data_IF_519724639626
#
_entry.id   IF_519724639626
#
_cell.length_a   1.000
_cell.length_b   1.000
_cell.length_c   1.000
_cell.angle_alpha   90.00
_cell.angle_beta   90.00
_cell.angle_gamma   90.00
#
_symmetry.space_group_name_H-M   'P 1'
#
loop_
_entity.id
_entity.type
_entity.pdbx_description
1 polymer ?
#
# COMPACT_ATOMS: atom_id res chain seq x y z
N UNK A 1 -11.16 -12.73 -7.61
CA UNK A 1 -11.26 -13.92 -6.53
C UNK A 1 -11.99 -12.98 -5.09
N UNK A 2 -13.37 -13.11 -4.36
CA UNK A 2 -13.84 -12.36 -3.36
C UNK A 2 -13.43 -12.68 -2.26
N UNK A 3 -12.87 -11.95 -1.45
CA UNK A 3 -12.29 -11.90 0.14
C UNK A 3 -13.08 -12.69 0.91
N UNK A 4 -14.52 -12.58 0.53
CA UNK A 4 -15.70 -13.08 1.85
C UNK A 4 -16.04 -14.56 1.11
N UNK A 5 -16.08 -15.35 0.13
CA UNK A 5 -15.64 -16.46 -0.31
C UNK A 5 -14.79 -17.77 -0.16
N UNK A 6 -13.57 -16.32 0.01
CA UNK A 6 -12.37 -17.51 0.22
C UNK A 6 -12.36 -17.92 1.77
N UNK A 7 -12.80 -16.48 2.94
CA UNK A 7 -12.98 -16.89 3.96
C UNK A 7 -14.23 -17.67 4.66
N UNK A 8 -15.20 -18.16 3.82
CA UNK A 8 -16.48 -18.90 3.55
C UNK A 8 -16.11 -20.54 3.09
N UNK A 9 -14.74 -20.73 2.81
CA UNK A 9 -14.10 -21.97 2.20
C UNK A 9 -13.16 -22.12 2.58
N UNK A 10 -12.54 -21.32 3.62
CA UNK A 10 -11.92 -21.95 4.63
C UNK A 10 -11.63 -22.97 5.45
N UNK A 11 -10.65 -24.24 4.94
CA UNK A 11 -10.28 -24.98 5.53
C UNK A 11 -9.39 -25.19 6.40
N UNK A 12 -8.45 -24.46 6.44
CA UNK A 12 -6.93 -24.12 6.87
C UNK A 12 -6.28 -22.80 7.25
N UNK A 13 -6.11 -22.34 8.32
CA UNK A 13 -5.42 -21.02 8.58
C UNK A 13 -5.34 -20.38 7.27
N UNK A 14 -5.35 -19.06 7.77
CA UNK A 14 -5.24 -17.82 6.63
C UNK A 14 -4.92 -17.42 6.70
N UNK A 15 -3.29 -16.61 6.44
CA UNK A 15 -2.75 -15.38 6.68
C UNK A 15 -3.06 -14.30 5.40
N UNK A 16 -2.92 -13.71 6.44
CA UNK A 16 -2.76 -11.89 5.38
C UNK A 16 -2.39 -10.90 5.90
N UNK A 17 -1.84 -10.29 5.13
CA UNK A 17 -0.93 -9.37 4.99
C UNK A 17 -1.48 -7.47 4.96
N UNK A 18 -0.93 -6.60 5.79
CA UNK A 18 -1.20 -5.03 5.71
C UNK A 18 0.01 -4.84 5.34
N UNK A 19 0.17 -3.85 4.07
CA UNK A 19 1.64 -2.94 4.05
C UNK A 19 1.22 -1.48 3.75
N UNK A 20 2.14 -0.95 4.30
CA UNK A 20 1.89 0.55 4.13
C UNK A 20 2.74 0.97 2.83
N UNK A 21 2.38 1.50 1.97
CA UNK A 21 3.38 2.07 0.78
C UNK A 21 4.41 2.45 0.77
N UNK A 22 5.64 2.74 0.07
CA UNK A 22 6.54 3.17 0.07
C UNK A 22 6.16 4.73 0.12
N UNK A 23 7.36 5.51 0.36
CA UNK A 23 6.96 7.27 0.17
C UNK A 23 7.47 7.53 -0.91
N UNK A 24 6.56 8.54 -1.76
CA UNK A 24 7.21 9.05 -2.36
C UNK A 24 8.60 9.38 -2.68
N UNK A 25 9.28 8.94 -4.06
CA UNK A 25 10.70 9.25 -4.13
C UNK A 25 11.54 8.30 -3.90
N UNK A 26 11.17 6.84 -3.02
CA UNK A 26 11.79 5.72 -2.49
C UNK A 26 11.60 4.51 -3.48
N UNK A 27 12.24 3.90 -4.04
CA UNK A 27 12.28 2.57 -4.91
C UNK A 27 11.22 1.78 -4.41
N UNK A 28 10.38 1.04 -5.37
CA UNK A 28 9.38 -0.13 -4.69
C UNK A 28 10.30 -1.00 -4.87
N UNK A 29 11.60 -1.61 -4.96
CA UNK A 29 11.86 -2.57 -4.23
C UNK A 29 12.36 -2.78 -3.14
N UNK A 30 12.41 -2.05 -2.12
CA UNK A 30 12.55 -2.05 -0.78
C UNK A 30 10.70 -2.76 -0.16
N UNK A 31 10.13 -2.47 -0.80
CA UNK A 31 8.63 -3.09 -0.15
C UNK A 31 8.99 -4.66 -1.35
N UNK A 32 9.49 -4.83 -2.16
CA UNK A 32 9.09 -6.08 -2.69
C UNK A 32 9.88 -7.09 -1.39
N UNK A 33 11.48 -6.67 -1.76
CA UNK A 33 12.64 -7.39 -0.61
C UNK A 33 11.63 -7.49 0.64
N UNK A 34 10.87 -6.90 1.61
CA UNK A 34 10.08 -6.91 2.69
C UNK A 34 9.31 -8.41 1.86
N UNK A 35 8.69 -7.71 0.97
CA UNK A 35 7.43 -9.11 0.92
C UNK A 35 7.82 -10.61 0.14
N UNK A 36 8.91 -10.22 -0.37
CA UNK A 36 10.08 -11.59 -0.30
C UNK A 36 9.97 -12.19 0.98
N UNK A 37 10.50 -12.05 1.97
CA UNK A 37 10.49 -12.72 3.46
C UNK A 37 9.28 -13.15 3.95
N UNK A 38 7.99 -12.34 3.47
CA UNK A 38 6.87 -12.87 4.06
C UNK A 38 6.26 -14.05 2.64
N UNK A 39 6.76 -14.06 1.96
CA UNK A 39 6.18 -14.49 0.52
C UNK A 39 6.16 -16.18 0.91
N UNK A 40 7.05 -16.80 1.56
CA UNK A 40 7.13 -18.17 2.12
C UNK A 40 5.96 -18.64 3.00
N UNK A 41 5.38 -17.93 3.49
CA UNK A 41 4.17 -18.22 4.20
C UNK A 41 2.36 -18.23 3.54
N UNK A 42 2.61 -18.00 2.19
CA UNK A 42 1.48 -17.83 1.30
C UNK A 42 0.02 -17.15 1.94
N UNK A 43 0.76 -16.04 2.19
CA UNK A 43 -0.61 -14.91 2.55
C UNK A 43 -1.98 -15.02 1.27
N UNK A 44 -2.71 -15.27 1.62
CA UNK A 44 -4.21 -15.09 0.80
C UNK A 44 -4.32 -13.88 0.28
N UNK A 45 -4.21 -12.85 1.38
CA UNK A 45 -4.56 -11.48 0.54
C UNK A 45 -3.04 -10.42 1.42
N UNK A 46 -3.07 -9.61 0.59
CA UNK A 46 -2.09 -8.38 0.73
C UNK A 46 -3.27 -7.00 0.49
N UNK A 47 -3.35 -6.40 1.89
CA UNK A 47 -4.11 -5.14 1.94
C UNK A 47 -3.08 -4.13 1.72
N UNK A 48 -3.50 -2.86 1.27
CA UNK A 48 -2.47 -1.83 0.54
C UNK A 48 -2.85 -0.65 1.24
N UNK A 49 -2.19 -0.19 2.65
CA UNK A 49 -3.27 0.99 3.12
C UNK A 49 -3.10 2.49 2.40
N UNK A 50 -4.10 2.70 2.63
CA UNK A 50 -4.71 4.32 1.67
C UNK A 50 -4.23 5.23 2.72
N UNK A 51 -3.68 6.18 2.89
CA UNK A 51 -3.36 7.34 3.60
C UNK A 51 -3.62 8.38 3.23
N UNK A 52 -4.32 9.52 3.57
CA UNK A 52 -4.76 10.45 3.41
C UNK A 52 -4.51 11.42 3.07
N UNK A 53 -4.70 12.78 1.91
CA UNK A 53 -3.72 13.46 1.56
C UNK A 53 -3.65 14.53 3.19
N UNK A 54 -2.41 15.43 3.20
CA UNK A 54 -2.46 15.65 4.46
C UNK A 54 -2.46 17.26 3.52
N UNK A 55 -2.79 18.69 4.72
CA UNK A 55 -3.06 19.48 4.27
C UNK A 55 -1.77 20.59 4.73
N UNK A 56 -0.77 20.97 3.77
CA UNK A 56 0.26 21.86 4.45
C UNK A 56 -0.06 23.60 3.83
N UNK A 57 0.58 24.55 4.66
CA UNK A 57 0.43 25.71 4.57
C UNK A 57 1.58 26.38 3.99
N UNK A 58 1.48 26.71 2.92
CA UNK A 58 3.06 27.17 2.50
C UNK A 58 3.09 28.90 2.18
N UNK A 59 3.80 29.21 2.48
CA UNK A 59 3.84 30.95 2.73
C UNK A 59 4.50 31.73 1.27
N UNK A 60 4.76 31.88 0.14
CA UNK A 60 4.81 32.49 -0.95
C UNK A 60 4.69 34.02 -1.11
N UNK A 61 5.31 34.76 -1.06
CA UNK A 61 5.14 36.35 -1.15
C UNK A 61 3.88 37.16 -0.10
N UNK A 62 4.38 36.59 1.13
CA UNK A 62 3.44 36.98 2.40
C UNK A 62 2.23 36.51 2.04
N UNK A 63 1.54 35.60 1.16
CA UNK A 63 0.46 34.63 0.87
C UNK A 63 0.80 33.29 1.30
N UNK A 64 -0.64 32.68 2.29
CA UNK A 64 -0.77 31.56 2.65
C UNK A 64 -1.43 30.77 1.94
N UNK A 65 -0.99 30.06 1.26
CA UNK A 65 -2.11 28.98 0.32
C UNK A 65 -2.00 27.57 1.31
N UNK A 66 -2.95 26.89 1.11
CA UNK A 66 -3.76 25.81 1.52
C UNK A 66 -3.31 25.00 0.49
N UNK A 67 -2.43 24.00 0.78
CA UNK A 67 -2.33 22.76 -0.52
C UNK A 67 -2.43 21.49 0.06
N UNK A 68 -3.19 20.39 -0.10
CA UNK A 68 -3.29 19.35 -0.10
C UNK A 68 -1.81 18.23 -1.00
N UNK A 69 -1.00 17.79 0.20
CA UNK A 69 -0.12 16.82 -0.27
C UNK A 69 -0.16 15.64 0.14
N UNK A 70 0.03 14.76 -0.52
CA UNK A 70 0.05 12.97 -0.73
C UNK A 70 1.83 12.93 -0.53
N UNK A 71 1.92 12.49 0.94
CA UNK A 71 2.80 11.85 0.85
C UNK A 71 3.50 9.99 0.65
N UNK A 72 2.21 9.29 0.25
CA UNK A 72 2.37 8.05 -0.26
C UNK A 72 2.11 7.74 -1.98
N UNK A 73 2.41 7.11 -2.38
CA UNK A 73 2.25 6.93 -4.34
C UNK A 73 0.49 6.21 -3.60
N UNK A 74 -0.04 6.34 -5.21
CA UNK A 74 -1.40 5.93 -5.41
C UNK A 74 -1.62 4.18 -5.37
N UNK A 75 -2.52 3.82 -4.14
CA UNK A 75 -2.43 2.85 -3.97
C UNK A 75 -2.99 1.86 -5.32
N UNK A 76 -3.47 1.90 -6.03
CA UNK A 76 -3.78 1.41 -7.26
C UNK A 76 -2.87 1.10 -7.79
N UNK A 77 -1.88 1.56 -8.30
CA UNK A 77 -0.36 1.54 -8.40
C UNK A 77 0.45 0.43 -8.14
N UNK A 78 0.10 0.32 -7.00
CA UNK A 78 1.22 -0.33 -5.53
C UNK A 78 0.31 -1.86 -5.86
N UNK A 79 -1.39 -2.13 -5.55
CA UNK A 79 -1.86 -3.36 -6.17
C UNK A 79 -1.55 -4.20 -7.44
N UNK A 80 -1.60 -3.43 -8.82
CA UNK A 80 -1.30 -3.77 -10.04
C UNK A 80 0.57 -4.00 -9.75
N UNK A 81 1.78 -3.14 -9.28
CA UNK A 81 2.61 -3.60 -9.15
C UNK A 81 3.02 -5.21 -8.64
N UNK A 82 2.45 -5.10 -7.29
CA UNK A 82 2.46 -6.37 -6.16
C UNK A 82 1.70 -7.68 -7.08
N UNK A 83 0.51 -7.46 -7.32
CA UNK A 83 -0.04 -8.53 -8.45
C UNK A 83 0.26 -8.53 -9.13
N UNK A 84 1.56 -7.94 -10.44
CA UNK A 84 2.09 -8.44 -11.76
C UNK A 84 3.13 -9.26 -11.15
N UNK A 85 3.89 -9.09 -10.06
CA UNK A 85 5.37 -9.67 -9.54
C UNK A 85 4.91 -11.29 -8.98
N UNK A 86 4.03 -11.34 -8.27
CA UNK A 86 3.37 -12.57 -7.55
C UNK A 86 1.94 -13.21 -8.08
#
# INVERSE_FOLDING_TARGET
>A
MQVIDAIKNAKEMMLSLEITPPNKGTHINDLYETLDTLMPFKPKFINVTYHQPQVVYEEIDNVIYRIPKRKKPGTVGICAAIGNRY
#
